data_IF_504142623399
#
_entry.id   IF_504142623399
#
_cell.length_a   1.000
_cell.length_b   1.000
_cell.length_c   1.000
_cell.angle_alpha   90.00
_cell.angle_beta   90.00
_cell.angle_gamma   90.00
#
_symmetry.space_group_name_H-M   'P 1'
#
loop_
_entity.id
_entity.type
_entity.pdbx_description
1 polymer ?
#
# COMPACT_ATOMS: atom_id res chain seq x y z
N UNK A 1 -8.57 -4.83 16.76
CA UNK A 1 -7.75 -3.89 16.32
C UNK A 1 -7.07 -4.40 15.35
N UNK A 2 -6.93 -4.27 13.93
CA UNK A 2 -5.31 -5.03 13.37
C UNK A 2 -4.61 -4.06 13.38
N UNK A 3 -3.28 -4.88 13.76
CA UNK A 3 -2.08 -4.13 13.87
C UNK A 3 -1.52 -3.37 12.76
N UNK A 4 -0.48 -2.62 13.19
CA UNK A 4 0.15 -1.62 12.06
C UNK A 4 1.03 -2.76 10.82
N UNK A 5 1.21 -3.61 11.26
CA UNK A 5 2.55 -4.41 10.75
C UNK A 5 1.82 -5.23 9.61
N UNK A 6 0.59 -5.80 9.98
CA UNK A 6 -0.61 -6.67 9.55
C UNK A 6 -1.03 -5.74 8.16
N UNK A 7 -1.12 -4.92 8.55
CA UNK A 7 -1.86 -3.79 7.52
C UNK A 7 -0.94 -3.23 6.47
N UNK A 8 0.53 -3.08 6.87
CA UNK A 8 2.16 -2.94 6.35
C UNK A 8 2.13 -4.57 5.05
N UNK A 9 2.24 -5.73 5.64
CA UNK A 9 2.18 -7.07 4.58
C UNK A 9 1.31 -7.15 3.77
N UNK A 10 0.20 -6.48 4.04
CA UNK A 10 -1.06 -6.94 2.77
C UNK A 10 -0.97 -5.67 1.84
N UNK A 11 -0.58 -4.16 2.22
CA UNK A 11 0.42 -3.44 1.35
C UNK A 11 1.25 -3.61 0.49
N UNK A 12 2.14 -4.66 0.92
CA UNK A 12 3.81 -5.44 0.31
C UNK A 12 3.14 -6.50 -0.60
N UNK A 13 2.49 -7.38 -0.23
CA UNK A 13 1.77 -8.87 -0.77
C UNK A 13 0.71 -8.13 -2.01
N UNK A 14 0.08 -6.83 -1.96
CA UNK A 14 -0.63 -6.39 -2.98
C UNK A 14 0.21 -5.67 -4.32
N UNK A 15 1.42 -4.95 -3.97
CA UNK A 15 2.14 -4.77 -4.50
C UNK A 15 2.90 -5.80 -5.49
N UNK A 16 3.49 -6.81 -4.58
CA UNK A 16 4.43 -7.44 -5.03
C UNK A 16 3.50 -8.44 -6.11
N UNK A 17 2.06 -8.41 -5.89
CA UNK A 17 1.25 -9.14 -6.82
C UNK A 17 1.14 -8.01 -7.80
N UNK A 18 0.86 -7.07 -8.23
CA UNK A 18 0.41 -6.47 -9.08
C UNK A 18 1.62 -5.61 -10.12
N UNK A 19 2.73 -5.30 -9.57
CA UNK A 19 3.61 -4.93 -10.26
C UNK A 19 4.84 -5.96 -10.21
N UNK A 20 5.07 -5.93 -11.40
CA UNK A 20 6.50 -6.58 -11.92
C UNK A 20 8.19 -6.29 -11.64
N UNK A 21 8.59 -6.84 -10.89
CA UNK A 21 10.05 -6.40 -10.71
C UNK A 21 10.22 -5.29 -9.53
N UNK A 22 9.27 -5.19 -8.34
CA UNK A 22 9.39 -4.18 -7.55
C UNK A 22 10.68 -4.59 -7.06
N UNK A 23 11.44 -2.95 -6.66
CA UNK A 23 12.20 -2.91 -5.78
C UNK A 23 12.11 -1.82 -4.99
N UNK A 24 12.86 -1.48 -3.80
CA UNK A 24 13.17 -0.41 -2.93
C UNK A 24 12.01 -0.13 -2.22
N UNK A 25 10.42 -0.71 -2.42
CA UNK A 25 9.43 -1.03 -1.50
C UNK A 25 9.54 -0.09 -0.41
N UNK A 26 9.24 0.60 -0.08
CA UNK A 26 9.05 2.10 0.97
C UNK A 26 7.60 2.62 1.55
N UNK A 27 6.67 2.21 2.96
CA UNK A 27 5.51 2.65 3.35
C UNK A 27 6.18 3.90 4.03
N UNK A 28 6.08 4.90 2.94
CA UNK A 28 5.69 6.47 3.88
C UNK A 28 4.97 6.50 4.82
N UNK A 29 3.97 6.84 4.64
CA UNK A 29 2.74 7.28 5.71
C UNK A 29 1.96 5.48 5.53
N UNK A 30 1.36 5.87 6.65
CA UNK A 30 0.14 4.60 6.70
C UNK A 30 -0.91 5.24 7.90
N UNK A 31 -1.79 5.09 8.09
CA UNK A 31 -3.16 6.44 8.96
C UNK A 31 -4.00 4.82 8.81
N UNK A 32 -4.95 4.44 10.18
CA UNK A 32 -5.90 4.23 10.31
C UNK A 32 -6.78 5.06 11.04
N UNK A 33 -8.19 4.76 10.16
CA UNK A 33 -9.47 5.54 10.64
C UNK A 33 -10.37 4.30 11.43
N UNK A 34 -10.16 5.35 13.00
CA UNK A 34 -10.93 4.00 13.57
C UNK A 34 -12.81 4.29 13.22
N UNK A 35 -12.92 5.96 12.86
CA UNK A 35 -14.32 5.43 12.40
C UNK A 35 -15.32 4.61 11.57
N UNK A 36 -13.96 4.38 10.34
CA UNK A 36 -14.47 3.52 9.23
C UNK A 36 -13.90 2.63 9.47
N UNK A 37 -12.65 2.05 9.89
CA UNK A 37 -12.23 0.96 9.92
C UNK A 37 -11.03 1.10 8.67
N UNK A 38 -10.77 1.95 8.00
CA UNK A 38 -9.98 2.15 6.99
C UNK A 38 -8.61 2.04 7.49
N UNK A 39 -7.86 1.21 6.57
CA UNK A 39 -6.00 1.79 6.47
C UNK A 39 -5.77 2.77 5.04
N UNK A 40 -5.08 3.94 5.46
CA UNK A 40 -4.62 4.33 4.22
C UNK A 40 -3.12 4.65 4.45
N UNK A 41 -2.71 3.86 3.04
CA UNK A 41 -1.08 3.91 2.50
C UNK A 41 -0.92 4.27 1.67
N UNK A 42 0.24 5.36 2.10
CA UNK A 42 1.27 5.56 1.07
C UNK A 42 2.82 5.41 0.70
N UNK A 43 2.98 4.76 -0.64
CA UNK A 43 3.80 3.86 -0.69
C UNK A 43 4.69 4.22 -2.36
N UNK A 44 5.73 4.15 -2.08
CA UNK A 44 7.07 4.43 -3.31
C UNK A 44 7.38 2.85 -3.18
N UNK A 45 7.93 2.90 -4.56
CA UNK A 45 8.54 1.50 -4.95
C UNK A 45 8.74 1.79 -6.33
N UNK A 46 10.48 1.05 -6.76
CA UNK A 46 10.61 1.34 -8.10
C UNK A 46 10.27 -0.40 -9.04
N UNK A 47 10.07 -0.19 -9.84
CA UNK A 47 10.31 -1.31 -11.42
C UNK A 47 11.72 -1.18 -11.74
N UNK A 48 12.32 -1.90 -12.59
CA UNK A 48 13.22 -1.80 -13.48
C UNK A 48 13.42 -0.01 -14.31
N UNK A 49 12.68 0.16 -14.78
CA UNK A 49 11.75 1.06 -15.82
C UNK A 49 11.61 2.17 -14.80
N UNK A 50 11.00 2.17 -13.76
CA UNK A 50 10.30 3.22 -13.32
C UNK A 50 10.04 3.31 -11.71
N UNK A 51 9.59 4.75 -11.25
CA UNK A 51 9.37 4.92 -9.88
C UNK A 51 8.19 5.27 -9.97
N UNK A 52 7.58 4.43 -8.73
CA UNK A 52 5.88 4.39 -8.43
C UNK A 52 5.53 5.57 -7.50
N UNK A 53 4.85 6.29 -7.37
CA UNK A 53 4.02 6.49 -6.09
C UNK A 53 2.43 5.89 -6.18
N UNK A 54 2.03 5.37 -5.00
CA UNK A 54 0.85 4.23 -4.86
C UNK A 54 -0.07 5.27 -3.49
N UNK A 55 -0.97 5.50 -3.44
CA UNK A 55 -2.02 5.62 -2.59
C UNK A 55 -2.99 4.41 -2.42
N UNK A 56 -3.37 4.07 -1.65
CA UNK A 56 -3.98 2.68 -1.42
C UNK A 56 -5.01 2.88 0.07
N UNK A 57 -6.26 2.79 -0.03
CA UNK A 57 -7.53 2.75 0.83
C UNK A 57 -7.82 1.54 0.80
N UNK A 58 -7.64 0.31 1.91
CA UNK A 58 -8.56 -0.78 2.51
C UNK A 58 -8.56 -1.27 3.90
N UNK A 59 -9.49 -2.50 3.73
CA UNK A 59 -10.13 -2.63 5.03
C UNK A 59 -9.90 -3.77 5.01
N UNK A 60 -9.14 -4.28 6.02
CA UNK A 60 -8.52 -5.91 5.79
C UNK A 60 -8.31 -6.32 4.76
N UNK A 61 -8.84 -7.60 4.16
CA UNK A 61 -7.98 -7.87 2.82
C UNK A 61 -8.27 -7.57 2.03
N UNK A 62 -10.04 -6.26 1.62
CA UNK A 62 -10.29 -5.74 0.96
C UNK A 62 -9.57 -4.17 0.48
N UNK A 63 -9.46 -4.32 -0.69
CA UNK A 63 -8.76 -2.88 -1.29
C UNK A 63 -10.18 -2.12 -1.81
N UNK A 64 -9.62 -0.76 -1.36
CA UNK A 64 -11.29 0.45 -1.53
C UNK A 64 -11.06 1.16 -2.54
N UNK A 65 -9.90 1.80 -2.55
CA UNK A 65 -9.21 2.63 -3.61
C UNK A 65 -7.59 2.58 -3.78
N UNK A 66 -7.24 2.58 -5.02
CA UNK A 66 -6.03 2.66 -5.34
C UNK A 66 -5.94 4.00 -6.72
N UNK A 67 -4.81 4.54 -6.08
CA UNK A 67 -4.43 5.64 -7.07
C UNK A 67 -2.67 6.05 -6.89
N UNK A 68 -2.40 5.75 -8.31
CA UNK A 68 -1.21 5.63 -8.79
C UNK A 68 -0.54 7.00 -9.04
N UNK A 69 0.91 7.76 -9.13
CA UNK A 69 0.94 9.16 -9.36
C UNK A 69 2.57 8.15 -10.32
N UNK A 70 2.35 8.65 -11.28
CA UNK A 70 3.59 8.27 -12.27
C UNK A 70 4.18 9.59 -12.57
#
# INVERSE_FOLDING_TARGET
>A
MEDRNTAAAFIREYIYHNYEGVENIRIREMKFDKYTGNWTSHTSFNDIDRSYEIAIVFNKDKIIFVKEFI
#
